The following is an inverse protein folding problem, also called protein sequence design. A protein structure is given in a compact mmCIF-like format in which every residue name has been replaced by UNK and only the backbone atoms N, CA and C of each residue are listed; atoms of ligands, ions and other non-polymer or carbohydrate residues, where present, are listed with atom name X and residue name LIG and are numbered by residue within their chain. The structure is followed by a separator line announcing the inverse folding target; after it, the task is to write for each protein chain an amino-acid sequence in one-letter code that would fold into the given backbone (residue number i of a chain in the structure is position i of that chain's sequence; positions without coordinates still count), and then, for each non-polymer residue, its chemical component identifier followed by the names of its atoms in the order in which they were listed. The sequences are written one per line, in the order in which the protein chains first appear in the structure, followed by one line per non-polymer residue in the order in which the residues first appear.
data_IF_750655802930
#
_entry.id   IF_750655802930
#
_cell.length_a   1.000
_cell.length_b   1.000
_cell.length_c   1.000
_cell.angle_alpha   90.00
_cell.angle_beta   90.00
_cell.angle_gamma   90.00
#
_symmetry.space_group_name_H-M   'P 1'
#
loop_
_entity.id
_entity.type
_entity.pdbx_description
1 polymer ?
#
# COMPACT_ATOMS: atom_id res chain seq x y z
N UNK A 1 6.04 26.02 -14.13
CA UNK A 1 7.29 25.35 -13.15
C UNK A 1 7.48 26.10 -12.23
N UNK A 2 7.99 25.85 -10.89
CA UNK A 2 7.91 26.47 -9.60
C UNK A 2 9.34 26.36 -9.29
N UNK A 3 9.79 27.48 -8.99
CA UNK A 3 10.78 28.02 -8.13
C UNK A 3 10.80 27.23 -6.95
N UNK A 4 12.17 26.17 -7.15
CA UNK A 4 12.40 25.95 -5.71
C UNK A 4 13.96 26.30 -4.79
N UNK A 5 13.81 27.16 -4.36
CA UNK A 5 14.73 27.97 -3.55
C UNK A 5 16.44 26.90 -2.91
N UNK A 6 17.47 27.15 -3.25
CA UNK A 6 18.54 25.88 -2.68
C UNK A 6 18.45 25.78 -0.76
N UNK A 7 18.27 24.89 -0.70
CA UNK A 7 18.24 24.55 1.05
C UNK A 7 16.87 24.24 1.32
N UNK A 8 15.91 24.19 0.51
CA UNK A 8 14.52 23.86 1.04
C UNK A 8 14.72 22.37 1.17
N UNK A 9 13.93 21.90 1.82
CA UNK A 9 13.30 20.65 2.54
C UNK A 9 12.34 20.14 1.44
N UNK A 10 12.36 19.32 0.64
CA UNK A 10 11.52 18.48 -0.26
C UNK A 10 10.78 16.97 0.18
N UNK A 11 9.13 17.19 0.49
CA UNK A 11 8.41 15.97 1.18
C UNK A 11 7.72 15.55 -0.09
N UNK A 12 8.05 13.99 -0.67
CA UNK A 12 7.49 13.28 -1.46
C UNK A 12 6.76 12.93 -1.12
N UNK A 13 5.22 12.79 -1.70
CA UNK A 13 4.06 12.21 -0.80
C UNK A 13 3.67 10.99 -1.55
N UNK A 14 4.19 9.78 -2.14
CA UNK A 14 4.09 8.91 -2.96
C UNK A 14 2.86 8.32 -2.85
N UNK A 15 1.73 8.12 -1.48
CA UNK A 15 0.95 8.00 -1.51
C UNK A 15 -0.44 9.03 -1.99
N UNK A 16 -0.14 10.56 -2.14
CA UNK A 16 -1.21 11.25 -2.93
C UNK A 16 -0.81 11.21 -4.21
N UNK A 17 0.42 10.86 -4.79
CA UNK A 17 0.65 10.99 -6.47
C UNK A 17 0.26 10.06 -6.73
N UNK A 18 0.58 8.74 -5.78
CA UNK A 18 -0.07 7.46 -6.45
C UNK A 18 -1.98 7.32 -7.03
N UNK A 19 -2.55 8.76 -6.25
CA UNK A 19 -3.78 8.62 -6.08
C UNK A 19 -4.04 9.98 -6.74
N UNK A 20 -3.27 10.70 -7.70
CA UNK A 20 -3.51 11.37 -8.96
C UNK A 20 -4.60 11.23 -9.90
N UNK A 21 -5.65 11.96 -9.72
CA UNK A 21 -7.39 11.86 -10.68
C UNK A 21 -6.27 11.69 -11.86
N UNK A 22 -5.76 12.94 -11.96
CA UNK A 22 -4.78 13.14 -13.37
C UNK A 22 -4.35 12.01 -14.12
N UNK A 23 -3.88 11.29 -13.39
CA UNK A 23 -2.98 9.59 -13.71
C UNK A 23 -3.63 8.62 -13.54
N UNK A 24 -4.79 7.89 -12.55
CA UNK A 24 -5.35 7.03 -12.05
C UNK A 24 -7.08 7.21 -12.16
N UNK A 25 -7.80 6.52 -13.14
CA UNK A 25 -8.77 6.61 -12.82
C UNK A 25 -9.41 5.88 -11.86
N UNK A 26 -9.98 6.28 -11.19
CA UNK A 26 -11.16 5.51 -9.90
C UNK A 26 -9.96 5.62 -9.10
N UNK A 27 -8.93 6.80 -8.42
CA UNK A 27 -7.74 6.56 -7.48
C UNK A 27 -7.71 5.58 -6.33
N UNK A 28 -9.03 5.41 -5.58
CA UNK A 28 -9.57 5.20 -4.14
C UNK A 28 -9.88 3.84 -4.56
N UNK A 29 -9.54 3.47 -5.33
CA UNK A 29 -10.59 1.67 -5.21
C UNK A 29 -9.67 1.21 -5.76
N UNK A 30 -9.53 -0.40 -5.35
CA UNK A 30 -8.52 -1.18 -5.29
C UNK A 30 -8.74 -1.99 -6.82
N UNK A 31 -8.33 -1.92 -7.75
CA UNK A 31 -8.29 -2.48 -9.17
C UNK A 31 -7.07 -3.12 -9.42
N UNK A 32 -7.99 -4.58 -9.81
CA UNK A 32 -6.78 -5.71 -10.19
C UNK A 32 -6.79 -5.42 -12.05
N UNK A 33 -7.53 -5.01 -12.31
CA UNK A 33 -7.31 -4.50 -14.07
C UNK A 33 -7.02 -3.34 -14.23
N UNK A 34 -6.33 -2.56 -13.54
CA UNK A 34 -5.93 -1.35 -13.45
C UNK A 34 -4.78 -1.60 -14.58
N UNK A 35 -4.96 -0.60 -15.60
CA UNK A 35 -4.18 -1.06 -17.36
C UNK A 35 -2.58 -0.53 -16.89
N UNK A 36 -2.78 0.74 -16.00
CA UNK A 36 -1.32 1.59 -15.62
C UNK A 36 -0.95 1.60 -14.00
N UNK A 37 -1.38 0.01 -13.57
CA UNK A 37 -0.75 -0.37 -12.25
C UNK A 37 0.79 -0.15 -12.40
N UNK A 38 1.65 -0.10 -13.02
CA UNK A 38 3.00 0.03 -13.46
C UNK A 38 3.63 1.01 -13.70
N UNK A 39 2.76 2.24 -13.57
CA UNK A 39 3.19 3.97 -13.42
C UNK A 39 3.03 4.64 -12.07
N UNK A 40 2.92 3.55 -10.66
CA UNK A 40 2.78 4.38 -9.69
C UNK A 40 4.65 4.38 -9.44
N UNK A 41 4.60 5.60 -8.49
CA UNK A 41 6.26 5.97 -7.50
C UNK A 41 6.50 5.72 -6.61
N UNK A 42 5.55 4.25 -6.18
CA UNK A 42 5.80 4.07 -4.72
C UNK A 42 7.09 3.01 -4.49
N UNK A 43 7.95 2.78 -5.47
CA UNK A 43 9.62 2.67 -5.43
C UNK A 43 10.56 3.62 -6.21
N UNK A 44 9.86 4.99 -6.05
CA UNK A 44 10.63 6.01 -6.60
C UNK A 44 10.64 5.94 -8.36
N UNK A 45 11.56 6.69 -9.29
CA UNK A 45 11.61 6.85 -10.30
C UNK A 45 12.82 7.51 -10.75
N UNK A 46 13.39 6.87 -12.11
CA UNK A 46 14.80 7.62 -12.62
C UNK A 46 16.14 6.81 -11.87
N UNK A 47 17.13 7.33 -11.69
CA UNK A 47 18.82 6.68 -11.45
C UNK A 47 18.38 6.40 -9.56
N UNK A 48 17.44 7.00 -8.95
CA UNK A 48 17.34 6.82 -7.78
C UNK A 48 15.99 5.54 -7.58
N UNK A 49 15.27 4.96 -8.43
CA UNK A 49 14.28 3.83 -8.03
C UNK A 49 14.98 3.15 -7.27
N UNK A 50 14.12 2.96 -6.27
CA UNK A 50 14.30 1.73 -5.20
C UNK A 50 15.13 0.14 -6.08
N UNK A 51 16.54 -0.20 -5.13
CA UNK A 51 17.46 -1.24 -5.54
C UNK A 51 16.30 -2.52 -5.00
N UNK A 52 15.96 -2.14 -3.45
CA UNK A 52 15.27 -3.39 -2.90
C UNK A 52 13.49 -3.35 -4.21
N UNK A 53 12.96 -2.93 -4.37
CA UNK A 53 11.88 -3.19 -4.86
C UNK A 53 11.40 -4.55 -6.38
N UNK A 54 12.45 -5.32 -7.10
CA UNK A 54 12.20 -6.49 -7.22
C UNK A 54 11.87 -7.44 -6.13
N UNK A 55 13.15 -7.22 -4.88
CA UNK A 55 13.30 -8.20 -3.87
C UNK A 55 11.31 -8.02 -3.53
N UNK A 56 11.07 -6.76 -3.13
CA UNK A 56 9.72 -6.76 -2.03
C UNK A 56 8.85 -7.00 -3.66
N UNK A 57 8.71 -7.15 -4.23
CA UNK A 57 7.48 -7.97 -4.90
C UNK A 57 7.59 -8.99 -5.07
N UNK A 58 8.96 -9.84 -5.08
CA UNK A 58 8.51 -11.70 -4.95
C UNK A 58 8.38 -11.67 -3.46
N UNK A 59 8.83 -10.96 -2.20
CA UNK A 59 8.31 -11.12 -1.26
C UNK A 59 6.72 -11.61 -0.67
N UNK A 60 5.88 -9.83 -1.75
CA UNK A 60 5.06 -9.81 -1.17
C UNK A 60 4.08 -10.74 -2.59
N UNK A 61 4.47 -11.27 -3.30
CA UNK A 61 4.18 -12.36 -4.13
C UNK A 61 4.12 -13.36 -3.00
N UNK A 62 4.83 -14.05 -2.62
CA UNK A 62 5.18 -15.19 -2.18
C UNK A 62 4.40 -15.13 -0.79
N UNK A 63 4.34 -13.89 0.16
CA UNK A 63 3.53 -14.01 1.08
C UNK A 63 2.25 -13.85 1.09
N UNK A 64 1.93 -13.58 0.03
CA UNK A 64 0.31 -13.60 -0.45
C UNK A 64 -0.26 -14.94 -0.93
N UNK A 65 0.67 -15.69 -1.51
CA UNK A 65 0.49 -17.46 -2.35
C UNK A 65 0.02 -17.58 -1.11
N UNK A 66 1.17 -17.80 -0.31
CA UNK A 66 1.32 -18.72 1.56
C UNK A 66 0.45 -18.85 1.87
N UNK A 67 -0.58 -17.14 2.11
CA UNK A 67 -1.51 -16.45 2.73
C UNK A 67 -3.21 -17.62 2.40
N UNK A 68 -2.79 -17.22 0.54
CA UNK A 68 -3.98 -17.90 0.43
C UNK A 68 -4.73 -19.27 -0.07
N UNK A 69 -2.32 -20.03 -0.03
CA UNK A 69 -2.44 -21.88 0.13
C UNK A 69 -3.33 -21.82 1.08
N UNK A 70 -3.19 -21.48 2.53
CA UNK A 70 -3.79 -21.98 4.08
C UNK A 70 -4.52 -21.45 4.73
N UNK A 71 -4.88 -20.44 4.12
CA UNK A 71 -6.73 -19.54 4.68
C UNK A 71 -7.57 -19.46 3.95
N UNK A 72 -8.60 -19.68 4.50
CA UNK A 72 -9.82 -19.44 2.96
C UNK A 72 -10.77 -18.31 3.76
N UNK A 73 -11.59 -17.78 3.36
CA UNK A 73 -12.42 -16.91 4.20
C UNK A 73 -12.06 -16.13 5.02
N UNK A 74 -10.88 -15.10 4.67
CA UNK A 74 -10.62 -14.10 5.21
C UNK A 74 -11.08 -13.15 5.24
N UNK A 75 -11.49 -12.56 6.89
CA UNK A 75 -12.04 -11.56 6.63
C UNK A 75 -11.57 -10.34 8.14
N UNK A 76 -12.18 -9.28 7.88
CA UNK A 76 -11.33 -8.34 9.08
C UNK A 76 -12.06 -8.51 10.19
N UNK A 77 -11.28 -8.85 11.72
CA UNK A 77 -12.18 -8.98 12.70
C UNK A 77 -12.76 -7.60 13.00
N UNK A 78 -14.33 -7.64 12.86
CA UNK A 78 -14.89 -6.33 13.63
C UNK A 78 -14.57 -5.98 14.63
N UNK A 79 -14.64 -7.23 16.01
CA UNK A 79 -14.76 -7.02 17.16
C UNK A 79 -13.32 -6.08 17.59
N UNK A 80 -12.37 -6.04 16.56
CA UNK A 80 -11.52 -5.63 17.17
C UNK A 80 -10.80 -3.94 16.57
N UNK A 81 -11.81 -4.13 15.32
CA UNK A 81 -11.35 -2.95 13.91
C UNK A 81 -12.89 -2.34 13.45
N UNK A 82 -13.59 -3.14 14.00
CA UNK A 82 -15.19 -2.29 13.85
C UNK A 82 -15.90 -2.02 12.34
N UNK A 83 -16.81 -2.45 11.92
CA UNK A 83 -17.49 -2.75 10.93
C UNK A 83 -17.44 -2.17 9.67
N UNK A 84 -18.01 -2.72 8.69
CA UNK A 84 -17.50 -2.07 7.22
C UNK A 84 -17.58 -0.82 6.60
N UNK A 85 -17.18 0.01 6.68
CA UNK A 85 -16.91 1.92 6.54
C UNK A 85 -16.87 2.19 7.88
N UNK A 86 -16.57 2.22 8.96
CA UNK A 86 -16.28 2.33 10.07
C UNK A 86 -15.14 1.59 10.78
N UNK A 87 -14.12 1.10 10.16
CA UNK A 87 -13.07 0.59 10.82
C UNK A 87 -11.64 1.52 11.22
N UNK A 88 -11.75 0.67 12.42
CA UNK A 88 -10.06 1.95 12.88
C UNK A 88 -9.05 0.82 13.34
N UNK A 89 -7.76 1.45 12.43
CA UNK A 89 -6.20 1.13 12.85
C UNK A 89 -5.59 1.84 13.55
N UNK A 90 -4.36 1.16 14.15
CA UNK A 90 -3.70 2.06 14.67
C UNK A 90 -2.31 1.41 14.03
N UNK A 91 -1.61 3.11 13.63
CA UNK A 91 -0.50 3.17 12.79
C UNK A 91 0.70 3.36 13.65
N UNK A 92 1.68 2.86 12.74
CA UNK A 92 3.19 3.30 13.38
C UNK A 92 3.41 4.69 13.40
N UNK A 93 3.78 5.20 15.07
CA UNK A 93 4.08 6.76 15.40
C UNK A 93 4.98 7.11 14.45
N UNK A 94 4.95 6.87 13.01
CA UNK A 94 6.19 7.73 12.16
C UNK A 94 5.53 8.44 11.07
N UNK A 95 6.40 9.56 10.38
CA UNK A 95 5.85 10.39 9.25
C UNK A 95 6.04 9.86 8.16
N UNK A 96 7.24 8.74 8.01
CA UNK A 96 7.60 8.60 7.21
C UNK A 96 6.76 7.14 6.04
N UNK A 97 6.55 6.50 7.56
CA UNK A 97 6.03 4.95 7.12
C UNK A 97 4.31 5.36 7.67
N UNK A 98 3.55 4.85 6.64
CA UNK A 98 2.06 4.13 7.01
C UNK A 98 1.90 3.12 7.54
N UNK A 99 2.60 2.48 8.23
CA UNK A 99 2.54 0.42 8.40
C UNK A 99 1.15 0.93 9.60
N UNK A 100 0.61 -0.07 9.60
CA UNK A 100 -0.36 -0.49 10.60
C UNK A 100 0.46 -1.30 11.96
N UNK A 101 0.49 -0.61 13.07
CA UNK A 101 1.25 -1.75 14.18
C UNK A 101 0.39 -3.47 14.10
N UNK A 102 -0.77 -3.58 13.36
CA UNK A 102 -1.94 -4.83 13.54
C UNK A 102 -2.69 -4.69 12.40
N UNK A 103 -3.21 -5.81 12.57
CA UNK A 103 -4.37 -6.52 11.75
C UNK A 103 -5.11 -7.45 12.39
N UNK A 104 -6.15 -7.43 12.33
CA UNK A 104 -6.67 -8.83 13.24
C UNK A 104 -7.65 -9.19 11.91
N UNK A 105 -7.72 -10.90 12.06
CA UNK A 105 -8.35 -11.44 10.71
C UNK A 105 -8.93 -12.77 11.84
N UNK A 106 -9.59 -13.18 11.18
CA UNK A 106 -10.52 -14.23 10.80
C UNK A 106 -10.64 -14.77 9.88
N UNK A 107 -10.12 -15.96 10.08
CA UNK A 107 -9.75 -16.68 8.79
C UNK A 107 -10.10 -18.85 8.48
N UNK A 108 -10.75 -19.16 7.61
CA UNK A 108 -10.98 -20.64 7.52
C UNK A 108 -9.55 -21.40 7.26
N UNK A 109 -8.91 -22.64 8.09
CA UNK A 109 -7.46 -23.16 8.06
C UNK A 109 -7.68 -23.81 6.87
N UNK A 110 -6.93 -24.04 5.52
CA UNK A 110 -6.76 -25.12 4.41
C UNK A 110 -6.26 -26.37 5.00
N UNK A 111 -6.53 -27.23 4.76
CA UNK A 111 -5.98 -28.34 5.29
C UNK A 111 -5.51 -29.17 4.06
#
# INVERSE_FOLDING_TARGET
DIHVPAGTTLMVCPGAVNRDPGKFDHPHEFDLDRKNVREHIAFGRGAHSCPGGPLARVEGRVSIERILDRMADITIDEEKHGPAGQRSYNYEPTFILRGLTEINIKFTPVT
#
